data_IF_456615720773
#
_entry.id   IF_456615720773
#
_cell.length_a   1.000
_cell.length_b   1.000
_cell.length_c   1.000
_cell.angle_alpha   90.00
_cell.angle_beta   90.00
_cell.angle_gamma   90.00
#
_symmetry.space_group_name_H-M   'P 1'
#
loop_
_entity.id
_entity.type
_entity.pdbx_description
1 polymer ?
#
# COMPACT_ATOMS: atom_id res chain seq x y z
N UNK A 1 -15.26 7.19 -8.53
CA UNK A 1 -14.40 8.41 -7.61
C UNK A 1 -13.61 7.14 -6.63
N UNK A 2 -12.16 7.44 -6.70
CA UNK A 2 -11.30 7.01 -5.91
C UNK A 2 -11.79 6.98 -4.38
N UNK A 3 -12.12 6.11 -3.74
CA UNK A 3 -12.71 6.03 -2.24
C UNK A 3 -11.65 6.52 -0.89
N UNK A 4 -10.70 5.65 -1.50
CA UNK A 4 -9.47 6.27 -0.13
C UNK A 4 -8.03 6.67 -0.96
N UNK A 5 -7.44 6.92 -0.22
CA UNK A 5 -5.51 7.59 -0.70
C UNK A 5 -4.89 7.21 0.11
N UNK A 6 -3.90 6.72 -0.07
CA UNK A 6 -2.67 6.24 0.50
C UNK A 6 -1.80 6.86 0.09
N UNK A 7 -0.97 8.40 1.28
CA UNK A 7 -0.27 8.81 1.02
C UNK A 7 1.26 8.31 1.24
N UNK A 8 2.76 8.35 0.43
CA UNK A 8 3.81 7.88 0.48
C UNK A 8 4.61 9.17 1.21
N UNK A 9 4.97 9.98 2.49
CA UNK A 9 5.25 10.79 2.62
C UNK A 9 6.60 11.13 2.58
N UNK A 10 7.59 11.94 1.38
CA UNK A 10 9.26 12.16 1.25
C UNK A 10 9.98 12.51 2.47
N UNK A 11 9.84 12.10 3.88
CA UNK A 11 10.58 12.93 4.57
C UNK A 11 11.44 13.73 4.31
N UNK A 12 12.76 13.42 3.31
CA UNK A 12 13.95 13.76 3.13
C UNK A 12 13.16 15.18 2.69
N UNK A 13 12.26 15.42 1.88
CA UNK A 13 11.98 17.00 1.29
C UNK A 13 10.54 17.38 1.39
N UNK A 14 10.32 17.04 3.19
CA UNK A 14 9.32 17.54 3.61
C UNK A 14 9.84 19.61 4.49
N UNK A 15 9.05 19.73 4.03
CA UNK A 15 8.81 21.34 4.74
C UNK A 15 7.65 21.69 5.76
N UNK A 16 8.00 22.60 6.52
CA UNK A 16 6.82 23.02 7.64
C UNK A 16 5.74 23.52 7.36
N UNK A 17 5.85 23.98 5.71
CA UNK A 17 4.21 24.27 4.79
C UNK A 17 3.88 23.04 4.58
N UNK A 18 4.22 21.88 4.01
CA UNK A 18 3.62 20.46 3.98
C UNK A 18 2.77 20.11 5.41
N UNK A 19 3.24 20.73 6.15
CA UNK A 19 2.06 20.26 7.45
C UNK A 19 1.15 21.18 7.72
N UNK A 20 1.34 22.43 7.24
CA UNK A 20 0.32 23.52 7.17
C UNK A 20 -0.92 22.89 6.65
N UNK A 21 -0.12 23.14 4.89
CA UNK A 21 -1.09 22.83 4.02
C UNK A 21 -2.25 21.70 4.22
N UNK A 22 -1.16 20.60 4.56
CA UNK A 22 -2.30 19.05 4.70
C UNK A 22 -3.27 19.36 6.18
N UNK A 23 -3.16 19.86 6.87
CA UNK A 23 -4.26 20.18 8.25
C UNK A 23 -4.58 21.32 7.51
N UNK A 24 -4.86 22.29 7.04
CA UNK A 24 -5.51 23.19 6.14
C UNK A 24 -7.27 22.53 5.25
N UNK A 25 -5.87 21.85 4.85
CA UNK A 25 -7.03 20.64 3.75
C UNK A 25 -7.79 19.50 4.10
N UNK A 26 -7.34 18.83 5.68
CA UNK A 26 -8.02 17.70 6.79
C UNK A 26 -8.53 18.82 7.05
N UNK A 27 -9.10 20.20 7.71
CA UNK A 27 -10.21 20.89 8.72
C UNK A 27 -11.12 21.32 6.88
N UNK A 28 -10.37 21.91 6.02
CA UNK A 28 -11.04 21.76 4.91
C UNK A 28 -12.23 20.92 4.29
N UNK A 29 -11.63 19.30 4.54
CA UNK A 29 -12.40 18.44 4.27
C UNK A 29 -13.54 18.30 5.73
N UNK A 30 -13.18 18.56 6.35
CA UNK A 30 -14.00 18.08 7.81
C UNK A 30 -13.74 16.43 8.04
N UNK A 31 -12.41 16.49 7.87
CA UNK A 31 -11.77 14.81 8.38
C UNK A 31 -12.05 14.50 9.57
N UNK A 32 -12.45 13.67 10.39
CA UNK A 32 -12.58 12.83 11.33
C UNK A 32 -11.32 11.77 11.74
N UNK A 33 -10.35 11.78 12.72
CA UNK A 33 -9.30 11.49 13.09
C UNK A 33 -10.04 9.59 13.15
N UNK A 34 -9.69 8.69 12.77
CA UNK A 34 -10.01 7.44 12.76
C UNK A 34 -9.88 7.07 14.20
N UNK A 35 -10.20 6.41 15.29
CA UNK A 35 -11.05 6.01 16.57
C UNK A 35 -10.50 4.55 16.33
N UNK A 36 -9.37 3.71 17.30
CA UNK A 36 -9.10 2.61 17.53
C UNK A 36 -10.15 1.91 18.15
N UNK A 37 -10.63 1.24 18.55
CA UNK A 37 -11.44 -0.31 19.42
C UNK A 37 -10.78 0.28 20.81
N UNK A 38 -9.58 1.01 21.63
CA UNK A 38 -9.37 1.75 22.29
C UNK A 38 -9.66 2.55 22.91
N UNK A 39 -10.07 3.61 22.14
CA UNK A 39 -10.51 5.06 22.16
C UNK A 39 -9.99 5.98 21.70
N UNK A 40 -8.78 5.08 21.08
CA UNK A 40 -7.71 6.21 20.73
C UNK A 40 -7.53 6.40 19.52
N UNK A 41 -7.30 7.97 19.30
CA UNK A 41 -7.25 9.02 17.98
C UNK A 41 -6.29 8.39 16.84
N UNK A 42 -6.03 8.03 16.17
CA UNK A 42 -4.77 7.89 14.71
C UNK A 42 -4.38 9.35 14.60
N UNK A 43 -3.10 9.54 14.72
CA UNK A 43 -2.77 10.88 13.36
C UNK A 43 -2.16 10.42 12.53
N UNK A 44 -2.44 9.46 11.81
CA UNK A 44 -2.22 8.84 10.46
C UNK A 44 -3.19 8.38 9.54
N UNK A 45 -4.13 8.17 10.09
CA UNK A 45 -5.34 7.75 9.37
C UNK A 45 -7.14 8.91 9.54
N UNK A 46 -7.47 9.84 8.79
CA UNK A 46 -8.56 9.97 8.46
C UNK A 46 -9.52 10.26 7.58
N UNK A 47 -10.58 9.74 8.30
CA UNK A 47 -11.82 9.15 7.35
C UNK A 47 -13.09 10.22 7.68
N UNK A 48 -13.76 9.82 7.05
CA UNK A 48 -15.42 10.93 6.71
C UNK A 48 -15.26 11.92 6.58
N UNK A 49 -14.56 12.92 5.31
CA UNK A 49 -14.98 13.79 5.40
C UNK A 49 -16.28 14.50 5.20
N UNK A 50 -16.77 15.74 5.28
CA UNK A 50 -17.88 16.03 4.97
C UNK A 50 -18.59 16.66 4.08
N UNK A 51 -18.03 16.38 2.84
CA UNK A 51 -18.56 16.43 1.62
C UNK A 51 -17.92 15.30 0.48
N UNK A 52 -18.43 14.44 -0.13
CA UNK A 52 -18.19 13.57 -1.08
C UNK A 52 -17.45 13.94 -2.18
N UNK A 53 -17.08 15.44 -2.18
CA UNK A 53 -15.90 15.89 -2.92
C UNK A 53 -13.97 15.65 -2.67
N UNK A 54 -14.39 14.99 -1.15
CA UNK A 54 -12.66 14.53 -0.51
C UNK A 54 -12.78 12.90 -0.90
N UNK A 55 -11.44 12.29 -0.80
CA UNK A 55 -11.81 11.41 -0.79
C UNK A 55 -12.06 10.39 0.86
N UNK A 56 -12.91 9.72 0.70
CA UNK A 56 -13.13 8.53 2.23
C UNK A 56 -12.24 8.72 3.02
N UNK A 57 -10.73 8.28 2.60
CA UNK A 57 -9.81 7.90 3.73
C UNK A 57 -8.55 8.37 3.20
N UNK A 58 -7.84 8.88 3.68
CA UNK A 58 -6.45 9.61 3.39
C UNK A 58 -5.63 8.18 4.76
N UNK A 59 -4.33 8.43 3.95
CA UNK A 59 -3.59 6.94 5.17
C UNK A 59 -2.04 7.69 4.72
N UNK A 60 -1.43 7.76 5.95
CA UNK A 60 0.14 8.43 5.36
C UNK A 60 1.23 7.43 6.17
N UNK A 61 1.78 7.22 5.24
CA UNK A 61 3.13 5.93 5.30
C UNK A 61 4.26 6.59 5.04
N UNK A 62 5.41 6.31 5.92
CA UNK A 62 6.61 7.01 5.63
C UNK A 62 7.77 6.18 5.91
N UNK A 63 8.91 6.28 5.44
CA UNK A 63 10.55 5.60 5.94
C UNK A 63 10.98 6.52 6.41
N UNK A 64 11.67 6.76 7.29
CA UNK A 64 12.77 7.75 7.75
C UNK A 64 14.18 6.84 7.98
N UNK A 65 14.91 7.55 7.12
CA UNK A 65 16.30 7.09 6.93
C UNK A 65 17.51 6.96 7.64
N UNK A 66 17.20 7.64 8.40
CA UNK A 66 18.22 7.88 9.61
C UNK A 66 17.71 7.51 10.65
N UNK A 67 16.94 7.45 11.33
CA UNK A 67 16.25 7.30 12.46
C UNK A 67 15.90 5.44 12.98
N UNK A 68 16.74 5.03 13.89
CA UNK A 68 16.84 3.77 14.50
C UNK A 68 15.34 3.57 14.61
N UNK A 69 14.63 2.68 14.57
CA UNK A 69 13.07 2.41 14.68
C UNK A 69 13.32 0.80 15.66
N UNK A 70 12.95 1.33 16.78
CA UNK A 70 12.36 -0.02 17.91
C UNK A 70 12.03 -1.39 16.98
N UNK A 71 12.66 -2.42 17.77
CA UNK A 71 11.60 -3.50 16.65
C UNK A 71 10.33 -3.99 17.07
N UNK A 72 9.04 -4.03 16.32
CA UNK A 72 7.95 -3.99 16.27
C UNK A 72 7.11 -2.98 16.61
N UNK A 73 7.77 -1.89 15.97
CA UNK A 73 7.51 -0.38 16.31
C UNK A 73 6.53 -0.10 14.68
N UNK A 74 5.07 0.08 14.22
CA UNK A 74 5.04 0.10 13.22
C UNK A 74 4.40 1.21 12.81
N UNK A 75 4.29 2.64 13.86
CA UNK A 75 3.86 3.88 13.18
C UNK A 75 5.37 4.50 13.54
N UNK A 76 5.25 5.65 13.40
CA UNK A 76 6.43 6.67 13.34
C UNK A 76 5.84 7.77 13.42
N UNK A 77 6.43 8.80 14.37
CA UNK A 77 6.04 10.20 14.88
C UNK A 77 6.31 10.97 14.06
N UNK A 78 6.09 11.97 13.65
CA UNK A 78 6.31 13.05 12.34
C UNK A 78 6.24 14.37 13.30
N UNK A 79 7.18 14.68 13.46
CA UNK A 79 7.46 16.33 14.52
C UNK A 79 7.25 17.36 12.87
N UNK A 80 6.12 18.33 13.02
CA UNK A 80 6.58 19.61 12.20
C UNK A 80 7.49 20.54 13.50
N UNK A 81 8.06 21.71 12.52
CA UNK A 81 8.78 22.52 13.42
C UNK A 81 7.46 23.11 14.79
N UNK A 82 8.14 24.10 15.55
CA UNK A 82 7.48 24.70 16.54
C UNK A 82 5.87 25.26 16.45
N UNK A 83 4.78 24.79 16.63
CA UNK A 83 3.88 25.79 16.73
C UNK A 83 2.24 24.73 15.71
N UNK A 84 3.29 23.93 15.22
CA UNK A 84 2.14 22.98 14.30
C UNK A 84 1.96 20.98 15.20
N UNK A 85 0.92 20.85 14.82
CA UNK A 85 0.24 19.98 15.11
C UNK A 85 0.91 18.47 14.54
N UNK A 86 1.21 17.68 15.31
CA UNK A 86 2.13 16.19 14.69
C UNK A 86 1.23 15.62 14.09
N UNK A 87 1.98 14.66 13.16
CA UNK A 87 1.50 13.55 12.70
C UNK A 87 2.05 12.33 12.97
N UNK A 88 1.35 11.12 12.35
CA UNK A 88 2.26 9.89 12.30
C UNK A 88 1.81 9.35 10.85
N UNK A 89 2.74 7.96 10.89
CA UNK A 89 2.78 8.09 9.42
C UNK A 89 3.07 5.92 9.97
N UNK A 90 2.77 4.94 8.94
CA UNK A 90 2.52 3.62 9.39
C UNK A 90 4.23 3.90 8.86
N UNK A 91 4.77 2.83 9.53
CA UNK A 91 6.22 2.46 8.80
C UNK A 91 6.50 1.86 7.68
N UNK A 92 6.55 2.26 6.20
CA UNK A 92 6.91 1.49 5.34
C UNK A 92 8.12 0.99 5.47
N UNK A 93 8.66 -0.44 5.18
CA UNK A 93 10.03 -1.29 4.77
C UNK A 93 10.52 -0.47 4.01
N UNK A 94 12.15 -0.35 4.13
CA UNK A 94 13.31 0.65 3.71
C UNK A 94 13.38 0.35 2.22
N UNK A 95 13.25 -1.06 1.98
CA UNK A 95 13.45 -1.96 0.58
C UNK A 95 12.42 -1.64 -0.59
N UNK A 96 11.46 -1.45 0.26
CA UNK A 96 9.68 -0.94 -0.35
C UNK A 96 9.98 0.66 -0.74
N UNK A 97 10.40 1.20 0.20
CA UNK A 97 10.37 2.45 0.35
C UNK A 97 11.35 3.15 -0.91
N UNK A 98 12.52 2.75 -0.82
CA UNK A 98 13.63 2.71 -1.62
C UNK A 98 13.03 2.56 -2.77
N UNK A 99 12.38 1.54 -3.39
CA UNK A 99 12.04 1.07 -4.97
C UNK A 99 10.78 1.96 -5.26
N UNK A 100 9.93 2.34 -4.23
CA UNK A 100 8.65 3.22 -4.72
C UNK A 100 9.32 4.35 -5.03
N UNK A 101 10.48 5.58 -3.97
CA UNK A 101 11.04 6.15 -4.87
C UNK A 101 11.79 6.75 -6.17
N UNK A 102 12.64 5.13 -6.17
CA UNK A 102 13.33 5.12 -7.63
C UNK A 102 12.03 5.06 -8.86
N UNK A 103 11.01 4.11 -8.33
CA UNK A 103 9.87 4.20 -9.70
C UNK A 103 8.90 4.92 -9.81
N UNK A 104 8.79 5.83 -8.82
CA UNK A 104 7.63 6.59 -8.98
C UNK A 104 7.43 7.30 -10.45
N UNK A 105 6.05 7.62 -10.70
CA UNK A 105 6.04 8.62 -11.84
C UNK A 105 5.45 9.68 -11.89
N UNK A 106 5.94 10.94 -11.94
CA UNK A 106 5.23 12.36 -11.63
C UNK A 106 4.15 12.87 -12.98
N UNK A 107 3.13 12.97 -12.98
CA UNK A 107 2.06 12.61 -13.87
C UNK A 107 1.82 14.72 -14.53
N UNK A 108 1.39 14.84 -15.57
CA UNK A 108 1.68 15.95 -16.34
C UNK A 108 0.89 17.22 -15.24
N UNK A 109 0.22 17.14 -14.33
CA UNK A 109 -0.20 17.66 -12.95
C UNK A 109 0.55 18.17 -11.96
N UNK A 110 1.85 17.69 -12.56
CA UNK A 110 3.13 17.82 -11.35
C UNK A 110 2.90 16.52 -9.90
N UNK A 111 1.54 16.22 -9.88
CA UNK A 111 0.88 14.60 -9.22
C UNK A 111 2.12 13.56 -9.13
N UNK A 112 3.13 13.26 -7.87
CA UNK A 112 3.82 12.14 -7.67
C UNK A 112 2.59 10.70 -7.78
N UNK A 113 3.05 9.64 -8.38
CA UNK A 113 1.76 8.51 -8.71
C UNK A 113 2.98 6.79 -8.35
N UNK A 114 2.04 6.28 -7.57
CA UNK A 114 2.94 5.00 -7.51
C UNK A 114 2.28 4.14 -8.88
N UNK A 115 2.91 3.67 -9.45
CA UNK A 115 2.56 2.52 -10.83
C UNK A 115 2.01 1.58 -9.88
N UNK A 116 1.25 0.78 -11.16
CA UNK A 116 0.82 -0.73 -11.14
C UNK A 116 1.78 -1.95 -10.53
N UNK A 117 2.73 -1.55 -11.14
CA UNK A 117 3.74 -2.60 -10.97
C UNK A 117 4.54 -2.39 -9.16
N UNK A 118 4.33 -1.53 -8.90
CA UNK A 118 4.83 -0.91 -7.69
C UNK A 118 3.76 -1.37 -6.80
N UNK A 119 2.60 -0.96 -7.09
CA UNK A 119 1.25 -1.42 -6.16
C UNK A 119 0.94 -3.24 -6.41
N UNK A 120 1.50 -3.78 -7.15
CA UNK A 120 1.61 -5.33 -6.96
C UNK A 120 2.26 -6.05 -5.90
N UNK A 121 3.60 -5.32 -6.07
CA UNK A 121 4.92 -5.76 -5.05
C UNK A 121 4.17 -5.27 -3.43
N UNK A 122 3.41 -3.83 -3.24
CA UNK A 122 2.92 -3.64 -2.07
C UNK A 122 1.59 -4.57 -1.71
N UNK A 123 0.90 -4.77 -2.55
CA UNK A 123 -0.22 -5.71 -2.20
C UNK A 123 0.11 -7.07 -1.82
N UNK A 124 1.35 -7.44 -2.58
CA UNK A 124 1.60 -9.15 -2.03
C UNK A 124 2.16 -8.74 -0.82
N UNK A 125 2.96 -7.96 -0.41
CA UNK A 125 4.17 -7.74 1.19
C UNK A 125 2.59 -7.37 1.92
N UNK A 126 1.32 -6.59 1.89
CA UNK A 126 0.12 -6.44 2.75
C UNK A 126 -0.55 -7.92 3.15
N UNK A 127 -0.68 -8.50 1.86
CA UNK A 127 -1.23 -10.12 2.15
C UNK A 127 -0.30 -10.87 2.89
N UNK A 128 1.28 -10.95 2.94
CA UNK A 128 1.93 -11.64 4.18
C UNK A 128 1.87 -11.01 4.89
N UNK A 129 1.95 -9.58 5.42
CA UNK A 129 2.04 -9.50 6.40
C UNK A 129 0.39 -9.50 7.52
N UNK A 130 -0.75 -9.59 6.66
CA UNK A 130 -1.88 -9.96 7.20
C UNK A 130 -1.65 -11.85 7.54
N UNK A 131 -0.99 -12.45 6.98
CA UNK A 131 -1.19 -13.89 7.18
C UNK A 131 -0.01 -13.94 8.09
N UNK A 132 0.36 -13.19 8.53
CA UNK A 132 1.45 -13.20 9.65
C UNK A 132 0.98 -12.63 10.84
N UNK A 133 0.56 -11.28 10.60
CA UNK A 133 -0.56 -10.99 12.05
C UNK A 133 -1.67 -11.87 12.42
N UNK A 134 -1.84 -12.68 11.46
CA UNK A 134 -3.38 -13.79 11.89
C UNK A 134 -2.39 -14.90 12.37
N UNK A 135 -0.88 -15.69 12.49
CA UNK A 135 -0.27 -16.35 13.00
C UNK A 135 0.01 -15.77 14.48
N UNK A 136 -0.22 -14.71 14.52
CA UNK A 136 0.57 -14.11 15.63
C UNK A 136 -1.07 -13.73 16.64
N UNK A 137 -1.78 -14.40 16.22
CA UNK A 137 -3.15 -14.17 16.75
C UNK A 137 -3.91 -13.02 16.78
N UNK A 138 -3.69 -12.07 15.90
CA UNK A 138 -4.31 -11.22 15.36
C UNK A 138 -5.57 -11.27 14.85
N UNK A 139 -6.85 -10.89 15.36
CA UNK A 139 -7.81 -11.27 14.73
C UNK A 139 -7.89 -10.28 13.36
N UNK A 140 -7.79 -11.11 12.34
CA UNK A 140 -8.01 -10.37 10.60
C UNK A 140 -8.89 -10.85 9.91
N UNK A 141 -9.19 -10.29 9.50
CA UNK A 141 -11.40 -10.05 8.30
C UNK A 141 -9.97 -10.62 7.31
N UNK A 142 -10.65 -12.13 6.87
CA UNK A 142 -10.73 -13.31 5.49
C UNK A 142 -10.91 -12.25 4.26
N UNK A 143 -11.76 -10.91 4.65
CA UNK A 143 -12.18 -10.47 3.52
C UNK A 143 -10.80 -9.46 3.19
N UNK A 144 -10.40 -9.22 3.93
CA UNK A 144 -8.99 -8.52 3.97
C UNK A 144 -7.52 -9.06 2.99
N UNK A 145 -7.60 -10.04 3.11
CA UNK A 145 -6.45 -11.09 3.00
C UNK A 145 -7.39 -11.60 1.16
N UNK A 146 -8.26 -11.69 1.55
CA UNK A 146 -9.03 -11.78 -0.28
C UNK A 146 -8.61 -10.62 -1.37
N UNK A 147 -8.74 -9.57 -0.25
CA UNK A 147 -9.07 -8.41 -1.22
C UNK A 147 -7.56 -7.79 -1.27
N UNK A 148 -6.29 -8.38 -0.65
CA UNK A 148 -5.30 -7.97 -1.35
C UNK A 148 -4.41 -9.19 -2.01
N UNK A 149 -4.96 -10.44 -2.13
CA UNK A 149 -4.97 -11.54 -2.61
C UNK A 149 -5.30 -11.44 -4.19
N UNK A 150 -6.48 -10.79 -4.58
CA UNK A 150 -7.08 -10.54 -5.78
C UNK A 150 -6.46 -9.40 -6.71
N UNK A 151 -6.17 -7.89 -5.60
CA UNK A 151 -5.62 -6.77 -6.26
C UNK A 151 -4.09 -7.48 -6.85
N UNK A 152 -3.52 -7.99 -6.27
CA UNK A 152 -2.44 -8.68 -7.00
C UNK A 152 -2.26 -9.03 -8.72
N UNK A 153 -3.61 -10.25 -8.64
CA UNK A 153 -4.04 -10.78 -9.63
C UNK A 153 -4.57 -9.81 -10.72
N UNK A 154 -5.08 -9.03 -10.12
CA UNK A 154 -6.19 -7.43 -11.10
C UNK A 154 -4.43 -7.03 -11.66
N UNK A 155 -3.79 -6.41 -10.85
CA UNK A 155 -2.81 -5.65 -11.34
C UNK A 155 -2.07 -6.49 -12.36
N UNK A 156 -2.10 -7.82 -12.52
CA UNK A 156 -0.91 -8.29 -13.74
C UNK A 156 -1.79 -7.70 -14.85
N UNK A 157 -2.86 -7.46 -15.40
CA UNK A 157 -3.39 -6.80 -16.53
C UNK A 157 -3.03 -5.51 -16.89
N UNK A 158 -2.42 -4.75 -15.94
CA UNK A 158 -1.87 -3.72 -16.15
C UNK A 158 -0.35 -3.02 -15.98
N UNK A 159 0.71 -4.71 -16.08
CA UNK A 159 1.59 -4.16 -16.13
C UNK A 159 2.18 -4.05 -17.18
N UNK A 160 2.98 -3.06 -18.16
CA UNK A 160 3.28 -2.38 -19.33
C UNK A 160 3.79 -4.22 -20.05
N UNK A 161 3.15 -4.13 -21.39
CA UNK A 161 4.02 -5.22 -22.30
C UNK A 161 5.51 -5.07 -22.45
N UNK A 162 5.94 -6.45 -21.90
CA UNK A 162 7.66 -6.55 -22.08
C UNK A 162 8.49 -5.67 -20.68
N UNK A 163 7.34 -5.53 -19.20
CA UNK A 163 8.02 -4.84 -18.26
C UNK A 163 8.68 -5.72 -17.98
N UNK A 164 10.35 -5.18 -17.11
CA UNK A 164 11.14 -6.25 -16.26
C UNK A 164 11.50 -5.49 -15.12
N UNK A 165 11.69 -5.93 -14.05
CA UNK A 165 11.88 -5.06 -12.77
C UNK A 165 13.10 -6.02 -12.09
N UNK A 166 14.08 -5.60 -11.91
CA UNK A 166 15.00 -6.00 -10.62
C UNK A 166 14.64 -5.31 -9.30
N UNK A 167 14.68 -5.95 -8.67
CA UNK A 167 14.22 -5.67 -7.25
C UNK A 167 15.11 -6.39 -6.30
N UNK A 168 15.38 -5.58 -4.96
CA UNK A 168 16.60 -6.00 -3.89
C UNK A 168 15.67 -7.29 -3.58
N UNK A 169 17.04 -7.93 -2.85
CA UNK A 169 16.38 -9.37 -2.34
C UNK A 169 15.37 -9.35 -1.52
N UNK A 170 15.03 -8.46 -0.89
CA UNK A 170 14.18 -8.73 -0.05
C UNK A 170 12.96 -8.30 -0.44
N UNK A 171 12.30 -7.80 -0.98
CA UNK A 171 11.33 -7.34 -2.09
C UNK A 171 11.01 -8.97 -3.14
N UNK A 172 11.92 -9.21 -3.74
CA UNK A 172 12.05 -10.66 -4.77
C UNK A 172 11.52 -11.70 -3.52
N UNK A 173 12.14 -11.87 -1.90
CA UNK A 173 11.83 -12.92 -1.33
C UNK A 173 10.67 -12.95 -0.75
N UNK A 174 9.95 -11.86 -0.60
CA UNK A 174 8.49 -11.87 -0.29
C UNK A 174 7.33 -11.89 -1.85
N UNK A 175 8.04 -11.59 -2.70
CA UNK A 175 7.13 -12.02 -4.47
C UNK A 175 6.91 -13.55 -4.34
N UNK A 176 8.03 -14.44 -4.20
CA UNK A 176 8.19 -15.65 -3.78
C UNK A 176 7.42 -16.25 -3.30
N UNK A 177 7.47 -15.72 -1.80
CA UNK A 177 6.85 -16.43 -0.50
C UNK A 177 5.09 -16.29 -1.07
N UNK A 178 4.85 -15.09 -1.16
CA UNK A 178 3.13 -14.74 -1.83
C UNK A 178 2.98 -15.80 -3.12
N UNK A 179 4.01 -15.94 -3.93
CA UNK A 179 3.34 -16.79 -5.19
C UNK A 179 3.56 -18.08 -4.67
N UNK A 180 4.18 -18.52 -3.85
CA UNK A 180 4.32 -20.07 -3.60
C UNK A 180 2.96 -20.30 -2.87
N UNK A 181 1.71 -19.22 -1.72
CA UNK A 181 0.65 -19.54 -1.40
C UNK A 181 -0.62 -20.02 -2.98
N UNK A 182 0.00 -19.94 -4.39
CA UNK A 182 -0.78 -19.65 -5.57
C UNK A 182 -0.24 -20.98 -6.45
N UNK A 183 -0.27 -22.18 -6.08
CA UNK A 183 0.43 -23.06 -7.11
C UNK A 183 -0.82 -23.15 -7.78
N UNK A 184 -0.28 -23.63 -9.33
CA UNK A 184 -1.40 -24.03 -10.28
C UNK A 184 -3.08 -24.39 -9.37
N UNK A 185 -2.77 -25.73 -9.42
CA UNK A 185 -3.67 -26.26 -8.45
C UNK A 185 -4.24 -26.36 -6.95
N UNK A 186 -4.13 -24.83 -6.62
CA UNK A 186 -4.09 -24.51 -5.22
C UNK A 186 -6.42 -24.41 -5.47
N UNK A 187 -7.00 -24.34 -4.63
CA UNK A 187 -8.18 -23.87 -4.47
C UNK A 187 -8.53 -22.88 -4.60
N UNK A 188 -7.37 -21.70 -4.02
CA UNK A 188 -7.64 -20.57 -4.37
C UNK A 188 -8.19 -19.66 -5.56
N UNK A 189 -7.66 -20.39 -6.36
CA UNK A 189 -7.94 -20.14 -7.74
C UNK A 189 -9.09 -19.46 -8.16
N UNK A 190 -9.97 -20.61 -7.56
CA UNK A 190 -11.46 -20.60 -7.59
C UNK A 190 -12.07 -19.18 -7.17
N UNK A 191 -11.86 -18.61 -6.03
CA UNK A 191 -11.86 -17.39 -5.75
C UNK A 191 -11.00 -16.24 -6.61
N UNK A 192 -10.15 -16.58 -7.01
CA UNK A 192 -9.21 -15.10 -7.56
C UNK A 192 -10.05 -15.42 -9.11
N UNK A 193 -10.19 -16.30 -9.90
CA UNK A 193 -10.94 -16.22 -11.36
C UNK A 193 -12.42 -15.37 -10.67
N UNK A 194 -12.90 -15.86 -9.94
CA UNK A 194 -14.19 -15.40 -9.64
C UNK A 194 -14.49 -13.62 -9.67
N UNK A 195 -12.31 -13.30 -8.56
CA UNK A 195 -12.95 -12.19 -8.68
C UNK A 195 -12.31 -11.01 -9.55
N UNK A 196 -12.20 -11.59 -10.86
CA UNK A 196 -10.94 -11.22 -12.14
C UNK A 196 -12.43 -10.81 -13.02
N UNK A 197 -13.47 -11.79 -12.96
CA UNK A 197 -14.96 -11.67 -13.80
C UNK A 197 -15.56 -10.68 -13.42
N UNK A 198 -15.81 -10.24 -11.95
CA UNK A 198 -16.24 -9.67 -11.75
C UNK A 198 -15.84 -8.50 -11.61
N UNK A 199 -14.21 -8.19 -11.88
CA UNK A 199 -13.83 -6.99 -12.65
C UNK A 199 -13.73 -6.53 -13.75
N UNK A 200 -14.61 -7.57 -14.95
CA UNK A 200 -14.76 -7.90 -16.13
C UNK A 200 -13.10 -7.66 -16.94
N UNK A 201 -12.71 -8.61 -16.25
CA UNK A 201 -11.26 -8.84 -16.71
C UNK A 201 -11.19 -9.92 -17.66
N UNK A 202 -10.19 -10.52 -18.53
CA UNK A 202 -10.28 -11.50 -19.35
C UNK A 202 -9.69 -12.67 -18.30
N UNK A 203 -10.27 -14.14 -18.70
CA UNK A 203 -10.15 -14.67 -17.34
C UNK A 203 -8.62 -15.46 -18.27
N UNK A 204 -7.83 -15.73 -17.66
CA UNK A 204 -6.50 -16.38 -18.08
C UNK A 204 -6.27 -17.70 -17.31
N UNK A 205 -5.51 -18.45 -17.31
CA UNK A 205 -4.67 -19.86 -16.99
C UNK A 205 -4.09 -19.38 -15.42
N UNK A 206 -4.27 -19.76 -14.19
CA UNK A 206 -3.28 -19.64 -13.05
C UNK A 206 -1.81 -20.13 -13.76
N UNK A 207 -1.48 -20.58 -14.21
CA UNK A 207 0.01 -20.76 -14.68
C UNK A 207 0.29 -19.55 -15.71
N UNK A 208 -0.54 -19.14 -16.62
CA UNK A 208 -0.42 -17.64 -17.51
C UNK A 208 0.26 -16.66 -16.74
N UNK A 209 -0.49 -16.45 -15.80
CA UNK A 209 -0.80 -15.48 -14.77
C UNK A 209 0.35 -15.23 -13.20
N UNK A 210 0.94 -16.74 -13.14
CA UNK A 210 2.24 -16.27 -12.32
C UNK A 210 3.29 -16.60 -13.57
N UNK A 211 3.45 -16.90 -14.03
CA UNK A 211 4.42 -16.72 -15.05
C UNK A 211 4.76 -15.28 -16.10
N UNK A 212 3.64 -14.72 -16.24
CA UNK A 212 3.84 -13.39 -16.00
C UNK A 212 4.91 -12.48 -15.39
N UNK A 213 3.73 -12.67 -13.84
CA UNK A 213 4.38 -12.21 -13.04
C UNK A 213 5.97 -12.45 -12.42
N UNK A 214 6.28 -13.70 -12.33
CA UNK A 214 7.78 -14.07 -12.72
C UNK A 214 8.49 -13.99 -13.99
N UNK A 215 8.35 -13.57 -14.74
CA UNK A 215 8.94 -12.80 -16.24
C UNK A 215 9.19 -11.52 -15.62
N UNK A 216 7.87 -10.55 -15.53
CA UNK A 216 7.98 -9.17 -14.83
C UNK A 216 8.78 -8.97 -13.83
N UNK A 217 9.16 -9.53 -13.11
CA UNK A 217 10.07 -9.30 -11.78
C UNK A 217 10.91 -10.06 -11.78
N UNK A 218 11.66 -11.13 -12.53
CA UNK A 218 12.96 -11.94 -12.75
C UNK A 218 13.34 -12.80 -11.57
N UNK A 219 12.15 -13.40 -11.66
CA UNK A 219 11.81 -14.43 -10.41
C UNK A 219 12.48 -16.06 -11.11
#
# INVERSE_FOLDING_TARGET
MTKDVDMVLLLEVMETAFFQHFWDYLKAGGYSRWERADGCKTVFRFVEPASGDYPYMIELLAHPQDIEVPEGQKIIRLKPGEGLSSLSAILLDGAYYRLLVKHRKVSASGLPLVLPEMLLLLKAKAYLNLLEDKKNGKAIKERDLKKHRNDVFRLVYLLPAEFEMEMPDPVAADLRDFLAFFAPESDQWKGILQALRESRLEVRLPEELLSEIRMAYKL
#
